data_IF_473409874991
#
_entry.id   IF_473409874991
#
_cell.length_a   1.000
_cell.length_b   1.000
_cell.length_c   1.000
_cell.angle_alpha   90.00
_cell.angle_beta   90.00
_cell.angle_gamma   90.00
#
_symmetry.space_group_name_H-M   'P 1'
#
loop_
_entity.id
_entity.type
_entity.pdbx_description
1 polymer ?
#
# COMPACT_ATOMS: atom_id res chain seq x y z
N UNK A 1 31.57 -44.51 23.78
CA UNK A 1 30.03 -44.22 23.61
C UNK A 1 30.00 -42.42 23.34
N UNK A 2 30.01 -42.28 22.26
CA UNK A 2 30.08 -40.60 22.15
C UNK A 2 28.42 -39.94 22.21
N UNK A 3 28.50 -39.04 22.97
CA UNK A 3 27.19 -38.09 23.47
C UNK A 3 26.77 -37.23 21.96
N UNK A 4 25.39 -38.04 21.74
CA UNK A 4 24.58 -37.67 20.82
C UNK A 4 24.05 -36.75 21.18
N UNK A 5 24.38 -35.35 20.47
CA UNK A 5 23.72 -34.19 20.59
C UNK A 5 22.62 -33.78 20.03
N UNK A 6 20.98 -34.56 20.42
CA UNK A 6 19.98 -34.39 19.66
C UNK A 6 19.47 -33.17 19.61
N UNK A 7 19.97 -32.17 17.88
CA UNK A 7 18.90 -31.03 17.53
C UNK A 7 17.61 -31.59 17.38
N UNK A 8 16.64 -31.15 17.59
CA UNK A 8 15.19 -31.32 17.96
C UNK A 8 14.99 -30.81 15.94
N UNK A 9 15.21 -31.60 15.17
CA UNK A 9 14.32 -31.38 13.40
C UNK A 9 12.93 -30.71 13.22
N UNK A 10 12.50 -29.63 13.20
CA UNK A 10 11.25 -29.29 12.95
C UNK A 10 11.34 -29.26 11.51
N UNK A 11 10.80 -30.25 10.54
CA UNK A 11 10.27 -30.66 9.26
C UNK A 11 9.59 -29.21 8.91
N UNK A 12 10.12 -27.97 8.20
CA UNK A 12 8.99 -27.16 7.70
C UNK A 12 8.98 -27.71 5.80
N UNK A 13 7.89 -28.05 5.66
CA UNK A 13 7.96 -28.23 4.32
C UNK A 13 7.37 -27.71 3.07
N UNK A 14 7.87 -26.40 3.18
CA UNK A 14 7.79 -25.14 2.58
C UNK A 14 8.91 -24.36 2.20
N UNK A 15 9.58 -24.37 0.96
CA UNK A 15 10.95 -23.81 0.26
C UNK A 15 10.36 -22.56 0.61
N UNK A 16 10.93 -21.53 1.74
CA UNK A 16 11.02 -20.56 2.31
C UNK A 16 11.67 -19.66 1.09
N UNK A 17 10.67 -18.48 0.35
CA UNK A 17 11.13 -18.11 -0.47
C UNK A 17 12.35 -17.02 0.11
N UNK A 18 13.50 -16.42 -0.40
CA UNK A 18 14.82 -16.02 -0.50
C UNK A 18 14.44 -14.29 0.17
N UNK A 19 12.97 -14.28 -0.37
CA UNK A 19 12.45 -12.67 -0.29
C UNK A 19 11.72 -12.25 0.06
N UNK A 20 11.03 -13.44 0.92
CA UNK A 20 10.05 -13.11 1.94
C UNK A 20 10.35 -12.41 3.13
N UNK A 21 9.72 -11.01 4.02
CA UNK A 21 10.13 -10.74 5.12
C UNK A 21 9.98 -11.75 6.36
N UNK A 22 10.75 -12.06 7.02
CA UNK A 22 10.45 -12.92 8.52
C UNK A 22 9.77 -11.97 9.26
N UNK A 23 10.08 -10.63 9.82
CA UNK A 23 9.33 -10.17 10.48
C UNK A 23 9.57 -8.35 8.95
N UNK A 24 8.00 -8.55 8.91
CA UNK A 24 7.49 -7.04 8.32
C UNK A 24 7.60 -6.08 9.16
N UNK A 25 7.79 -4.39 9.19
CA UNK A 25 7.45 -3.30 9.73
C UNK A 25 8.16 -2.35 9.31
N UNK A 26 8.34 -1.17 10.10
CA UNK A 26 8.18 0.41 9.57
C UNK A 26 9.37 0.77 10.05
N UNK A 27 10.13 1.54 9.65
CA UNK A 27 11.46 2.21 10.85
C UNK A 27 10.26 3.43 10.86
N UNK A 28 11.14 3.88 12.54
CA UNK A 28 10.27 5.37 13.19
C UNK A 28 9.87 6.31 11.94
N UNK A 29 8.95 6.63 12.17
CA UNK A 29 8.84 8.33 11.00
C UNK A 29 9.63 9.26 11.42
N UNK A 30 9.79 9.56 9.79
CA UNK A 30 10.12 11.11 9.65
C UNK A 30 9.23 11.87 9.26
N UNK A 31 9.23 13.16 10.47
CA UNK A 31 8.38 13.94 10.26
C UNK A 31 8.88 15.71 8.89
N UNK A 32 7.51 15.65 8.32
CA UNK A 32 7.63 16.64 6.93
C UNK A 32 6.82 17.73 6.88
N UNK A 33 7.06 18.79 6.52
CA UNK A 33 6.52 20.22 6.92
C UNK A 33 5.40 19.87 5.85
N UNK A 34 4.41 20.21 5.64
CA UNK A 34 3.70 19.48 4.43
C UNK A 34 2.12 20.40 4.56
N UNK A 35 2.20 21.87 5.01
CA UNK A 35 1.34 22.53 4.84
C UNK A 35 0.17 22.47 5.80
N UNK A 36 -0.93 23.15 5.84
CA UNK A 36 -1.60 23.21 7.00
C UNK A 36 -2.81 22.03 6.56
N UNK A 37 -3.21 21.47 8.19
CA UNK A 37 -4.32 20.76 7.72
C UNK A 37 -4.16 19.37 6.94
N UNK A 38 -3.14 18.96 6.82
CA UNK A 38 -3.31 17.91 5.73
C UNK A 38 -4.10 16.88 4.97
N UNK A 39 -4.87 16.16 4.12
CA UNK A 39 -5.85 15.83 4.15
C UNK A 39 -6.09 14.37 3.13
N UNK A 40 -4.93 14.83 2.03
CA UNK A 40 -4.94 13.68 0.94
C UNK A 40 -3.51 13.43 0.50
N UNK A 41 -3.12 12.56 -0.21
CA UNK A 41 -2.21 12.47 -0.51
C UNK A 41 -1.56 11.75 -1.89
N UNK A 42 -1.50 12.20 -3.29
CA UNK A 42 -1.14 11.48 -4.22
C UNK A 42 0.42 11.17 -4.15
N UNK A 43 0.58 10.34 -4.92
CA UNK A 43 2.36 9.86 -5.02
C UNK A 43 2.53 9.89 -6.54
N UNK A 44 3.55 9.93 -7.10
CA UNK A 44 4.10 10.44 -8.66
C UNK A 44 5.33 10.70 -8.92
N UNK A 45 5.84 10.77 -9.68
CA UNK A 45 7.33 11.31 -10.31
C UNK A 45 6.53 12.84 -11.13
N UNK A 46 6.64 13.74 -10.53
CA UNK A 46 5.95 14.96 -11.04
C UNK A 46 7.58 15.63 -11.63
N UNK A 47 9.10 15.54 -11.83
CA UNK A 47 9.76 16.00 -11.95
C UNK A 47 10.44 15.42 -13.07
N UNK A 48 9.65 13.92 -13.26
CA UNK A 48 10.51 13.26 -14.37
C UNK A 48 12.00 12.59 -13.86
N UNK A 49 12.17 12.26 -13.07
CA UNK A 49 13.43 11.83 -12.32
C UNK A 49 13.51 10.12 -12.22
N UNK A 50 12.47 9.82 -12.07
CA UNK A 50 12.11 8.23 -11.68
C UNK A 50 12.07 8.36 -10.34
N UNK A 51 12.21 9.53 -9.25
CA UNK A 51 11.96 9.47 -7.71
C UNK A 51 10.44 9.67 -7.53
N UNK A 52 10.13 9.00 -6.45
CA UNK A 52 8.53 9.68 -6.07
C UNK A 52 8.38 10.22 -5.23
N UNK A 53 7.62 11.08 -5.74
CA UNK A 53 7.35 12.84 -4.96
C UNK A 53 6.18 12.61 -4.22
N UNK A 54 5.35 13.63 -3.58
CA UNK A 54 4.16 13.48 -2.67
C UNK A 54 3.93 15.13 -3.13
N UNK A 55 1.89 14.53 -3.72
CA UNK A 55 1.17 15.94 -3.57
C UNK A 55 0.09 15.61 -2.77
N UNK A 56 0.54 16.62 -1.43
CA UNK A 56 -0.61 16.40 -0.24
C UNK A 56 -1.53 17.79 -0.33
N UNK A 57 -2.77 17.57 -0.44
CA UNK A 57 -3.76 18.72 -0.16
C UNK A 57 -3.78 18.80 0.92
N UNK A 58 -3.86 20.47 1.44
CA UNK A 58 -3.81 20.60 2.43
C UNK A 58 -5.38 21.79 2.75
N UNK A 59 -5.59 22.80 3.98
CA UNK A 59 -6.51 23.85 4.02
C UNK A 59 -6.47 24.65 2.82
N UNK A 60 -5.81 25.07 2.27
CA UNK A 60 -5.44 26.24 1.34
C UNK A 60 -4.29 26.19 0.05
N UNK A 61 -3.80 25.21 -0.21
CA UNK A 61 -3.52 24.90 -1.32
C UNK A 61 -2.75 23.01 -1.84
N UNK A 62 -1.98 22.50 -2.31
CA UNK A 62 -1.66 21.72 -2.69
C UNK A 62 -0.12 22.02 -2.70
N UNK A 63 0.86 20.72 -1.74
CA UNK A 63 2.28 21.01 -1.46
C UNK A 63 2.79 19.98 -1.78
N UNK A 64 3.86 20.00 -2.63
CA UNK A 64 4.49 19.17 -3.63
C UNK A 64 6.00 18.97 -2.78
N UNK A 65 6.14 17.83 -2.47
CA UNK A 65 7.84 17.12 -2.17
C UNK A 65 8.12 16.32 -3.06
N UNK A 66 9.34 17.05 -3.49
CA UNK A 66 10.08 16.20 -4.40
C UNK A 66 10.83 15.02 -4.04
N UNK A 67 10.59 14.17 -4.08
CA UNK A 67 11.46 13.08 -3.37
C UNK A 67 13.33 12.85 -3.66
N UNK A 68 13.93 12.47 -2.75
CA UNK A 68 15.39 12.18 -2.77
C UNK A 68 16.06 10.98 -3.71
N UNK A 69 14.87 9.53 -3.31
CA UNK A 69 15.44 8.62 -3.56
C UNK A 69 16.13 7.49 -2.94
N UNK A 70 15.97 8.64 -1.20
CA UNK A 70 16.89 7.63 -0.09
C UNK A 70 16.03 7.95 1.06
N UNK A 71 14.47 7.91 0.86
CA UNK A 71 13.25 8.00 1.90
C UNK A 71 13.55 9.65 2.48
N UNK A 72 14.35 11.09 2.10
CA UNK A 72 13.58 11.93 2.30
C UNK A 72 13.43 12.84 1.08
N UNK A 73 13.16 14.32 1.34
CA UNK A 73 12.20 15.02 0.61
C UNK A 73 12.65 16.44 0.51
N UNK A 74 12.48 17.12 -0.60
CA UNK A 74 12.27 18.45 -0.68
C UNK A 74 11.73 19.30 0.04
N UNK A 75 12.05 20.65 -0.01
CA UNK A 75 11.21 21.76 0.82
C UNK A 75 9.98 21.53 0.30
N UNK A 76 8.47 21.93 1.15
CA UNK A 76 7.08 21.72 -0.22
C UNK A 76 7.35 22.84 -0.97
N UNK A 77 6.52 23.09 -2.09
CA UNK A 77 5.86 24.31 -3.10
C UNK A 77 4.99 23.93 -2.46
N UNK A 78 4.10 24.87 -2.67
CA UNK A 78 2.53 25.30 -2.40
C UNK A 78 2.30 25.80 -3.81
N UNK A 79 0.87 25.13 -4.20
CA UNK A 79 0.18 25.65 -5.44
C UNK A 79 -1.02 25.79 -4.93
N UNK A 80 -1.91 27.34 -5.27
CA UNK A 80 -3.22 27.17 -5.05
C UNK A 80 -4.18 26.15 -6.13
N UNK A 81 -4.81 25.82 -4.98
CA UNK A 81 -5.32 24.02 -5.58
C UNK A 81 -7.10 24.81 -5.13
N UNK A 82 -7.57 26.12 -4.43
CA UNK A 82 -8.71 26.11 -4.05
C UNK A 82 -9.18 26.31 -2.92
N UNK A 83 -9.94 26.83 -2.48
CA UNK A 83 -10.35 26.70 -0.54
C UNK A 83 -10.57 25.32 -0.25
N UNK A 84 -10.26 24.74 0.89
CA UNK A 84 -10.45 23.58 1.38
C UNK A 84 -10.76 22.48 0.75
N UNK A 85 -9.69 21.71 -0.02
CA UNK A 85 -9.07 20.77 -0.72
C UNK A 85 -9.20 19.49 0.37
N UNK A 86 -10.01 18.46 -0.33
CA UNK A 86 -10.36 17.18 0.57
C UNK A 86 -9.77 16.29 0.11
N UNK A 87 -9.33 15.82 -1.22
CA UNK A 87 -8.63 15.04 -2.33
C UNK A 87 -8.05 15.56 -3.31
N UNK A 88 -6.56 14.43 -3.58
CA UNK A 88 -5.74 15.21 -4.81
C UNK A 88 -5.27 13.47 -5.11
N UNK A 89 -5.41 13.58 -6.93
CA UNK A 89 -4.99 12.44 -7.70
C UNK A 89 -4.01 13.19 -8.56
N UNK A 90 -3.07 12.19 -9.17
CA UNK A 90 -1.94 12.37 -9.81
C UNK A 90 -2.87 11.33 -10.94
N UNK A 91 -2.67 12.11 -11.87
CA UNK A 91 -2.34 11.53 -13.45
C UNK A 91 -2.13 12.41 -14.97
N UNK A 92 -2.30 11.41 -15.96
CA UNK A 92 -2.33 12.52 -17.29
C UNK A 92 -3.55 12.86 -17.93
N UNK A 93 -3.52 13.93 -17.81
CA UNK A 93 -5.07 14.33 -18.03
C UNK A 93 -4.98 15.20 -19.59
N UNK A 94 -3.45 15.51 -20.09
CA UNK A 94 -3.92 16.01 -21.58
C UNK A 94 -2.82 15.46 -22.52
N UNK A 95 -2.72 14.53 -22.27
CA UNK A 95 -1.85 13.17 -23.34
C UNK A 95 -0.63 13.01 -23.23
N UNK A 96 -0.16 14.06 -22.80
CA UNK A 96 1.56 14.69 -22.53
C UNK A 96 2.63 14.02 -21.71
N UNK A 97 1.93 12.98 -20.72
CA UNK A 97 2.63 11.84 -20.07
C UNK A 97 3.44 12.51 -18.97
N UNK A 98 3.26 13.65 -18.90
CA UNK A 98 3.60 14.42 -17.40
C UNK A 98 2.40 14.12 -16.60
N UNK A 99 2.55 13.85 -15.13
CA UNK A 99 1.61 13.63 -14.14
C UNK A 99 1.26 15.36 -14.27
N UNK A 100 -0.62 15.34 -14.09
CA UNK A 100 -1.57 16.52 -13.65
C UNK A 100 -1.60 16.04 -12.03
N UNK A 101 -2.48 17.02 -11.55
CA UNK A 101 -3.15 17.14 -10.52
C UNK A 101 -4.51 17.40 -10.59
N UNK A 102 -5.46 16.51 -10.11
CA UNK A 102 -6.51 17.21 -9.96
C UNK A 102 -7.09 17.07 -8.22
N UNK A 103 -7.34 17.91 -7.91
CA UNK A 103 -8.02 18.45 -6.55
C UNK A 103 -9.46 18.50 -6.03
N UNK A 104 -10.04 18.16 -5.37
CA UNK A 104 -11.12 18.41 -5.20
C UNK A 104 -11.37 19.27 -3.99
N UNK A 105 -12.27 20.50 -3.98
CA UNK A 105 -12.14 21.42 -3.11
C UNK A 105 -14.04 21.82 -3.02
N UNK A 106 -13.84 22.95 -2.22
CA UNK A 106 -15.43 23.48 -2.02
C UNK A 106 -16.14 24.15 -2.87
N UNK A 107 -15.53 24.50 -3.80
CA UNK A 107 -16.19 24.99 -4.86
C UNK A 107 -16.15 24.04 -6.09
N UNK A 108 -15.98 22.85 -6.41
CA UNK A 108 -15.61 21.56 -7.50
C UNK A 108 -14.32 20.72 -7.44
N UNK A 109 -13.86 20.65 -8.15
CA UNK A 109 -12.56 20.38 -8.59
C UNK A 109 -11.52 21.39 -9.44
N UNK A 110 -10.19 21.49 -8.71
CA UNK A 110 -9.36 22.10 -9.88
C UNK A 110 -8.04 21.35 -10.02
N UNK A 111 -8.02 21.22 -11.70
CA UNK A 111 -6.76 20.76 -12.67
C UNK A 111 -5.54 21.60 -12.43
N UNK A 112 -4.52 21.24 -11.91
CA UNK A 112 -3.26 21.65 -12.45
C UNK A 112 -2.79 20.84 -13.11
N UNK A 113 -2.10 21.25 -14.12
CA UNK A 113 -1.21 20.58 -15.63
C UNK A 113 0.10 20.45 -14.88
N UNK A 114 0.81 19.32 -14.80
CA UNK A 114 2.44 19.53 -15.10
C UNK A 114 3.43 19.80 -16.06
N UNK A 115 4.40 20.24 -15.88
CA UNK A 115 5.17 20.89 -16.28
C UNK A 115 6.13 19.58 -16.37
N UNK A 116 6.62 18.58 -15.69
CA UNK A 116 7.41 17.68 -16.07
C UNK A 116 8.58 17.91 -14.94
N UNK A 117 9.03 19.42 -14.37
CA UNK A 117 9.90 19.44 -13.48
C UNK A 117 9.55 19.81 -12.12
N UNK A 118 8.70 19.14 -11.63
CA UNK A 118 7.98 19.72 -10.10
C UNK A 118 6.91 20.44 -10.18
N UNK A 119 6.71 21.09 -11.10
CA UNK A 119 5.75 22.76 -11.29
C UNK A 119 4.73 22.64 -12.35
N UNK A 120 3.57 23.19 -11.44
CA UNK A 120 2.32 23.29 -12.16
C UNK A 120 1.59 24.22 -12.51
N UNK A 121 1.32 24.65 -14.01
CA UNK A 121 0.61 25.24 -14.44
C UNK A 121 -0.71 26.07 -13.24
N UNK A 122 -1.28 27.39 -13.48
CA UNK A 122 -2.47 28.07 -12.84
C UNK A 122 -3.58 26.94 -12.86
N UNK A 123 -4.49 26.57 -11.66
CA UNK A 123 -5.15 25.96 -11.93
C UNK A 123 -6.13 26.38 -12.55
N UNK A 124 -7.33 25.47 -13.27
CA UNK A 124 -8.57 25.79 -13.84
C UNK A 124 -9.66 24.87 -13.21
N UNK A 125 -11.03 25.32 -12.73
CA UNK A 125 -11.89 25.11 -12.08
C UNK A 125 -12.90 24.20 -12.71
N UNK A 126 -13.46 23.75 -12.35
CA UNK A 126 -14.61 23.00 -12.96
C UNK A 126 -15.62 22.81 -11.96
N UNK A 127 -17.11 22.56 -12.16
CA UNK A 127 -18.30 22.38 -11.07
C UNK A 127 -18.16 20.61 -11.30
N UNK A 128 -18.47 19.85 -9.78
CA UNK A 128 -17.90 18.59 -9.86
C UNK A 128 -19.29 18.06 -8.92
N UNK A 129 -20.49 18.64 -8.50
CA UNK A 129 -21.09 18.82 -7.85
C UNK A 129 -21.60 19.61 -6.67
N UNK A 130 -22.10 18.81 -5.29
CA UNK A 130 -22.45 19.88 -4.65
C UNK A 130 -21.35 19.03 -3.17
N UNK A 131 -20.15 19.82 -2.24
CA UNK A 131 -19.83 18.84 -1.34
C UNK A 131 -18.91 18.03 -1.52
N UNK A 132 -18.20 18.00 -2.50
CA UNK A 132 -16.99 16.96 -2.87
C UNK A 132 -16.59 16.61 -2.46
N UNK A 133 -15.82 15.00 -2.15
CA UNK A 133 -14.98 15.04 -1.00
C UNK A 133 -13.88 13.60 -1.79
N UNK A 134 -14.26 13.39 -2.61
CA UNK A 134 -13.05 12.28 -3.02
C UNK A 134 -13.79 11.94 -4.50
N UNK A 135 -12.08 11.98 -5.26
CA UNK A 135 -12.18 11.37 -6.50
C UNK A 135 -11.63 10.21 -7.07
N UNK A 136 -11.63 9.79 -7.98
CA UNK A 136 -10.61 8.75 -9.21
C UNK A 136 -10.90 8.93 -10.33
N UNK A 137 -10.01 8.84 -11.08
CA UNK A 137 -9.67 8.70 -12.32
C UNK A 137 -9.56 6.96 -12.84
N UNK A 138 -10.33 7.27 -14.60
CA UNK A 138 -10.40 6.49 -14.91
C UNK A 138 -11.08 6.81 -16.38
N UNK A 139 -10.94 6.07 -17.46
CA UNK A 139 -11.64 5.95 -18.53
C UNK A 139 -12.69 5.21 -19.04
N UNK A 140 -13.84 5.58 -18.67
CA UNK A 140 -15.75 5.34 -18.57
C UNK A 140 -15.85 4.98 -20.03
N UNK A 141 -14.99 5.45 -21.16
CA UNK A 141 -16.09 5.38 -22.06
C UNK A 141 -15.10 4.90 -23.53
N UNK A 142 -14.03 3.91 -23.12
CA UNK A 142 -13.20 3.47 -24.14
C UNK A 142 -12.44 4.49 -24.70
N UNK A 143 -12.10 6.26 -24.41
CA UNK A 143 -11.41 6.88 -25.77
C UNK A 143 -9.85 7.19 -25.09
N UNK A 144 -9.80 6.58 -24.36
CA UNK A 144 -8.45 6.62 -24.15
C UNK A 144 -7.78 7.82 -23.38
N UNK A 145 -9.24 8.85 -23.03
CA UNK A 145 -8.52 9.81 -21.98
C UNK A 145 -9.00 9.73 -20.76
N UNK A 146 -8.36 10.27 -19.96
CA UNK A 146 -8.52 10.68 -17.88
C UNK A 146 -10.30 11.21 -18.25
N UNK A 147 -11.35 10.30 -17.71
CA UNK A 147 -12.49 11.09 -16.61
C UNK A 147 -12.72 10.49 -15.35
N UNK A 148 -12.99 11.75 -14.79
CA UNK A 148 -13.58 11.71 -13.30
C UNK A 148 -14.48 11.14 -12.75
N UNK A 149 -14.71 10.34 -11.78
CA UNK A 149 -15.51 10.20 -10.56
C UNK A 149 -15.64 11.25 -9.63
N UNK A 150 -16.56 11.54 -8.95
CA UNK A 150 -16.31 12.58 -7.51
C UNK A 150 -17.58 12.37 -6.85
N UNK A 151 -16.96 12.04 -5.80
CA UNK A 151 -18.19 11.35 -4.43
C UNK A 151 -18.83 12.85 -4.29
N UNK A 152 -19.59 13.04 -3.82
CA UNK A 152 -20.22 14.08 -3.78
C UNK A 152 -21.71 13.94 -2.56
N UNK A 153 -21.03 14.60 -1.55
CA UNK A 153 -22.37 14.13 -0.08
C UNK A 153 -23.73 14.53 0.09
N UNK A 154 -24.11 15.61 -1.07
CA UNK A 154 -25.34 16.21 -1.15
C UNK A 154 -25.20 16.53 -2.47
N UNK A 155 -27.14 15.72 -2.68
CA UNK A 155 -27.84 14.66 -1.62
C UNK A 155 -26.99 13.36 -1.83
N UNK A 156 -26.10 12.53 -2.03
CA UNK A 156 -26.09 11.54 -2.31
C UNK A 156 -25.79 10.79 -3.61
N UNK A 157 -24.57 11.24 -4.46
CA UNK A 157 -23.98 11.06 -5.65
C UNK A 157 -22.86 10.90 -6.04
N UNK A 158 -22.47 9.90 -6.92
CA UNK A 158 -21.04 10.48 -7.73
C UNK A 158 -21.35 11.30 -9.32
N UNK A 159 -20.35 12.18 -9.38
CA UNK A 159 -20.82 12.83 -10.83
C UNK A 159 -19.40 12.75 -11.79
N UNK A 160 -19.55 12.13 -12.81
CA UNK A 160 -18.89 11.54 -13.51
C UNK A 160 -18.82 12.51 -14.80
N UNK A 161 -17.57 13.08 -14.64
CA UNK A 161 -17.22 14.24 -16.11
C UNK A 161 -15.74 13.53 -16.97
N UNK A 162 -16.17 13.23 -17.80
CA UNK A 162 -15.89 13.00 -19.38
C UNK A 162 -14.59 13.77 -19.56
N UNK A 163 -13.23 13.31 -20.11
CA UNK A 163 -12.58 14.49 -20.36
C UNK A 163 -12.28 14.70 -21.83
N UNK A 164 -11.84 15.79 -22.32
CA UNK A 164 -11.24 15.96 -23.77
C UNK A 164 -10.34 15.67 -24.17
N UNK A 165 -9.27 15.39 -22.86
CA UNK A 165 -7.96 14.97 -23.31
C UNK A 165 -6.82 15.88 -23.64
N UNK A 166 -7.18 17.38 -22.81
CA UNK A 166 -6.55 18.63 -23.29
C UNK A 166 -6.49 18.77 -21.69
N UNK A 167 -7.34 18.21 -20.63
CA UNK A 167 -6.95 18.82 -19.07
C UNK A 167 -8.46 19.38 -18.92
N UNK A 168 -9.38 19.61 -19.66
CA UNK A 168 -10.76 20.17 -19.36
C UNK A 168 -11.50 18.80 -19.72
N UNK A 169 -12.85 18.96 -19.38
CA UNK A 169 -14.03 18.44 -18.90
C UNK A 169 -15.24 18.74 -19.45
N UNK A 170 -16.15 17.63 -19.87
CA UNK A 170 -17.74 17.75 -20.03
C UNK A 170 -18.61 18.33 -19.15
N UNK A 171 -19.73 18.33 -19.07
CA UNK A 171 -20.74 18.90 -18.01
C UNK A 171 -20.79 17.46 -17.41
N UNK A 172 -20.65 17.37 -16.05
CA UNK A 172 -21.04 16.36 -15.05
C UNK A 172 -22.29 15.54 -15.09
N UNK A 173 -22.03 14.20 -15.50
CA UNK A 173 -23.54 13.36 -15.42
C UNK A 173 -23.81 12.57 -14.04
N UNK A 174 -24.84 12.85 -12.76
CA UNK A 174 -24.76 12.49 -11.99
C UNK A 174 -25.33 10.84 -11.70
N UNK A 175 -24.92 10.02 -10.69
CA UNK A 175 -25.53 8.94 -10.31
C UNK A 175 -25.50 8.45 -9.08
N UNK A 176 -26.69 8.51 -9.20
CA UNK A 176 -27.12 8.07 -6.96
C UNK A 176 -26.51 6.75 -6.52
N UNK A 177 -25.88 7.25 -5.32
CA UNK A 177 -24.88 6.58 -4.37
C UNK A 177 -25.69 6.40 -3.24
N UNK A 178 -25.92 6.29 -2.07
CA UNK A 178 -26.58 6.43 -0.88
C UNK A 178 -25.82 7.69 -0.58
N UNK A 179 -26.61 7.84 1.37
CA UNK A 179 -26.52 9.18 2.02
C UNK A 179 -24.78 9.41 1.98
N UNK A 180 -24.40 10.47 2.09
CA UNK A 180 -23.08 10.93 2.24
C UNK A 180 -22.11 10.29 1.71
N UNK A 181 -21.60 10.16 0.10
CA UNK A 181 -20.35 9.69 -0.62
C UNK A 181 -19.34 9.81 0.07
N UNK A 182 -18.16 9.13 0.57
CA UNK A 182 -16.96 10.29 1.19
C UNK A 182 -15.58 9.33 0.81
N UNK A 183 -15.86 8.06 -0.01
CA UNK A 183 -14.66 7.58 -0.70
C UNK A 183 -15.06 6.92 -2.74
N UNK A 184 -14.99 7.03 -3.07
CA UNK A 184 -14.87 6.49 -4.25
C UNK A 184 -13.95 5.55 -4.83
N UNK A 185 -13.64 4.40 -5.59
CA UNK A 185 -12.96 3.56 -6.38
C UNK A 185 -13.39 2.85 -7.64
N UNK A 186 -12.39 2.85 -8.73
CA UNK A 186 -12.45 1.75 -9.64
C UNK A 186 -12.11 0.72 -9.57
N UNK A 187 -12.49 -0.09 -10.24
CA UNK A 187 -12.53 -1.51 -10.64
C UNK A 187 -13.04 -2.37 -11.52
N UNK A 188 -12.78 -2.97 -12.17
CA UNK A 188 -13.92 -4.38 -13.21
C UNK A 188 -14.45 -5.02 -12.47
N UNK A 189 -15.31 -4.93 -11.86
CA UNK A 189 -16.03 -6.17 -10.53
C UNK A 189 -17.14 -7.02 -11.45
N UNK A 190 -16.91 -7.40 -12.52
CA UNK A 190 -18.00 -7.91 -13.81
C UNK A 190 -17.15 -8.38 -14.72
N UNK A 191 -16.04 -8.38 -14.68
CA UNK A 191 -14.85 -8.96 -15.87
C UNK A 191 -15.05 -8.37 -17.40
N UNK A 192 -16.18 -7.41 -17.72
CA UNK A 192 -16.24 -6.75 -18.72
C UNK A 192 -15.04 -5.93 -19.80
N UNK A 193 -14.52 -5.68 -18.89
CA UNK A 193 -13.22 -4.44 -19.29
C UNK A 193 -13.53 -3.63 -19.39
N UNK A 194 -15.10 -2.75 -18.63
CA UNK A 194 -15.24 -1.51 -18.31
C UNK A 194 -14.85 -0.98 -17.22
N UNK A 195 -14.50 0.05 -16.59
CA UNK A 195 -14.76 0.39 -15.09
C UNK A 195 -15.78 0.65 -14.60
N UNK A 196 -16.01 0.14 -13.08
CA UNK A 196 -17.29 0.32 -12.25
C UNK A 196 -16.52 1.13 -11.24
N UNK A 197 -17.77 1.15 -10.36
CA UNK A 197 -17.20 2.48 -9.26
C UNK A 197 -17.75 1.81 -7.96
N UNK A 198 -16.67 2.02 -7.10
CA UNK A 198 -16.87 1.53 -5.84
C UNK A 198 -17.75 2.45 -4.56
N UNK A 199 -17.94 2.77 -3.97
CA UNK A 199 -18.61 4.60 -3.16
C UNK A 199 -18.76 3.72 -2.30
N UNK A 200 -17.68 4.03 -0.56
CA UNK A 200 -17.94 4.49 0.50
C UNK A 200 -19.34 5.66 1.06
N UNK A 201 -20.13 5.18 1.71
CA UNK A 201 -21.07 5.75 1.95
C UNK A 201 -21.45 6.20 3.64
N UNK A 202 -20.54 6.99 3.63
CA UNK A 202 -20.44 7.02 5.36
C UNK A 202 -22.08 7.60 6.20
N UNK A 203 -22.71 8.05 5.88
CA UNK A 203 -24.28 8.04 7.13
C UNK A 203 -25.10 6.59 6.36
N UNK A 204 -24.59 6.10 5.61
CA UNK A 204 -25.78 4.96 5.02
C UNK A 204 -24.82 3.78 5.22
N UNK A 205 -24.08 3.54 5.90
CA UNK A 205 -23.34 2.34 6.93
C UNK A 205 -23.34 1.42 5.55
N UNK A 206 -23.08 1.84 4.49
CA UNK A 206 -22.99 0.55 3.28
C UNK A 206 -22.15 1.26 2.09
N UNK A 207 -21.70 0.35 0.77
CA UNK A 207 -20.94 0.50 -0.09
C UNK A 207 -21.84 0.42 -1.16
N UNK A 208 -21.88 1.49 -1.78
CA UNK A 208 -22.62 1.62 -3.55
C UNK A 208 -21.74 0.94 -4.78
N UNK A 209 -21.90 0.02 -5.30
CA UNK A 209 -21.77 -0.83 -6.54
C UNK A 209 -22.19 -0.36 -7.64
N UNK A 210 -21.66 0.57 -8.72
CA UNK A 210 -22.44 1.19 -10.24
C UNK A 210 -21.06 0.29 -11.05
N UNK A 211 -22.05 -0.56 -11.86
CA UNK A 211 -21.08 -1.15 -13.24
C UNK A 211 -21.25 -0.41 -14.34
N UNK A 212 -20.06 -0.29 -15.01
CA UNK A 212 -20.18 0.88 -16.03
C UNK A 212 -20.50 0.32 -17.13
N UNK A 213 -21.32 1.04 -18.19
CA UNK A 213 -22.03 0.24 -19.71
C UNK A 213 -20.58 0.39 -20.78
N UNK A 214 -19.60 1.41 -19.83
CA UNK A 214 -18.05 0.94 -21.28
C UNK A 214 -18.50 2.85 -22.45
N UNK A 215 -19.86 3.50 -22.12
CA UNK A 215 -19.99 4.90 -23.11
C UNK A 215 -20.11 5.86 -22.23
N UNK A 216 -19.70 5.87 -20.94
CA UNK A 216 -19.26 6.44 -19.75
C UNK A 216 -20.35 6.40 -18.56
N UNK A 217 -21.74 5.65 -19.23
CA UNK A 217 -22.82 5.78 -18.68
C UNK A 217 -22.49 4.52 -17.18
N UNK A 218 -23.49 4.76 -16.31
CA UNK A 218 -23.16 3.82 -15.34
C UNK A 218 -24.88 3.22 -14.91
N UNK A 219 -24.82 2.38 -14.49
CA UNK A 219 -26.45 0.93 -13.78
C UNK A 219 -26.21 1.49 -12.40
N UNK A 220 -27.61 1.53 -12.42
CA UNK A 220 -28.39 1.34 -11.00
C UNK A 220 -27.31 0.98 -9.94
N UNK A 221 -27.22 1.76 -8.82
CA UNK A 221 -26.01 1.13 -7.71
C UNK A 221 -26.69 -0.10 -6.85
N UNK A 222 -25.95 -1.45 -6.56
CA UNK A 222 -26.19 -2.49 -5.63
C UNK A 222 -25.33 -1.81 -4.34
N UNK A 223 -26.20 -2.46 -3.27
CA UNK A 223 -25.67 -1.60 -2.03
C UNK A 223 -25.14 -2.83 -1.25
N UNK A 224 -24.05 -2.80 -0.37
CA UNK A 224 -23.67 -3.42 0.30
C UNK A 224 -23.49 -3.26 1.54
N UNK A 225 -23.89 -4.15 2.96
CA UNK A 225 -23.56 -3.66 4.06
C UNK A 225 -22.26 -3.97 4.60
N UNK A 226 -21.90 -2.68 5.41
CA UNK A 226 -20.15 -2.81 5.76
C UNK A 226 -20.24 -2.54 7.19
N UNK A 227 -19.41 -1.95 8.24
CA UNK A 227 -19.22 -1.46 9.57
C UNK A 227 -19.76 0.04 8.98
N UNK A 228 -19.71 0.39 10.21
CA UNK A 228 -20.25 2.03 11.02
C UNK A 228 -19.80 3.23 10.13
N UNK A 229 -20.33 3.90 9.30
CA UNK A 229 -19.21 5.34 8.86
C UNK A 229 -18.47 4.58 7.97
N UNK A 230 -18.34 3.62 7.20
CA UNK A 230 -17.52 3.71 6.21
C UNK A 230 -16.96 5.24 4.85
N UNK A 231 -15.21 5.30 5.37
CA UNK A 231 -14.91 6.15 5.39
C UNK A 231 -13.85 6.35 4.03
N UNK A 232 -13.22 5.16 4.10
CA UNK A 232 -12.38 4.98 2.61
C UNK A 232 -12.72 3.35 1.87
N UNK A 233 -12.62 2.94 0.51
CA UNK A 233 -12.70 1.89 0.20
C UNK A 233 -11.37 2.05 -1.07
N UNK A 234 -11.05 0.42 -1.09
CA UNK A 234 -9.94 0.26 -1.66
C UNK A 234 -9.76 -0.93 -2.55
N UNK A 235 -9.90 -1.31 -3.80
CA UNK A 235 -10.01 -2.69 -4.61
C UNK A 235 -8.64 -2.68 -5.11
N UNK A 236 -9.14 -4.55 -4.52
CA UNK A 236 -7.38 -5.30 -4.76
C UNK A 236 -8.33 -6.35 -5.04
N UNK A 237 -7.34 -8.11 -5.29
CA UNK A 237 -7.46 -9.40 -5.17
C UNK A 237 -6.83 -9.78 -3.93
N UNK A 238 -7.67 -9.99 -2.89
CA UNK A 238 -7.10 -10.20 -1.60
C UNK A 238 -6.97 -12.13 -1.81
N UNK A 239 -7.93 -12.59 -2.87
CA UNK A 239 -8.16 -14.03 -2.19
C UNK A 239 -6.88 -14.70 -3.64
N UNK A 240 -6.14 -14.36 -4.22
CA UNK A 240 -5.54 -14.68 -5.56
C UNK A 240 -6.76 -15.20 -7.00
N UNK A 241 -7.86 -15.07 -6.78
CA UNK A 241 -8.68 -15.46 -7.97
C UNK A 241 -8.93 -14.44 -8.87
N UNK A 242 -7.75 -12.99 -9.44
CA UNK A 242 -7.94 -12.66 -10.06
C UNK A 242 -9.66 -11.58 -10.30
N UNK A 243 -10.03 -11.78 -9.04
CA UNK A 243 -11.16 -10.44 -9.34
C UNK A 243 -11.31 -9.40 -8.09
N UNK A 244 -11.51 -8.32 -8.80
CA UNK A 244 -11.65 -7.35 -7.50
C UNK A 244 -12.33 -7.83 -6.48
N UNK A 245 -11.71 -7.24 -5.42
CA UNK A 245 -12.48 -7.30 -3.88
C UNK A 245 -12.40 -6.10 -3.54
N UNK A 246 -13.07 -5.67 -2.45
CA UNK A 246 -13.13 -4.39 -1.53
C UNK A 246 -12.92 -4.18 0.00
N UNK A 247 -11.81 -3.40 0.16
CA UNK A 247 -11.44 -3.04 1.61
C UNK A 247 -12.27 -1.58 2.00
N UNK A 248 -12.83 -1.79 2.81
CA UNK A 248 -13.37 -0.52 3.61
C UNK A 248 -13.09 -0.54 4.95
N UNK A 249 -12.59 1.10 5.53
CA UNK A 249 -12.32 1.18 6.53
C UNK A 249 -13.61 2.06 6.97
N UNK A 250 -14.02 1.51 8.29
CA UNK A 250 -15.43 1.82 9.28
C UNK A 250 -15.09 2.78 10.75
N UNK A 251 -14.94 3.83 10.37
CA UNK A 251 -14.42 5.13 11.15
C UNK A 251 -15.52 4.66 12.43
N UNK A 252 -16.53 4.17 12.58
CA UNK A 252 -17.10 4.29 13.95
C UNK A 252 -17.55 2.90 14.26
N UNK A 253 -17.06 2.07 14.12
CA UNK A 253 -16.86 0.58 14.02
C UNK A 253 -15.65 0.03 14.39
N UNK A 254 -14.29 1.04 13.98
CA UNK A 254 -12.93 0.89 14.76
C UNK A 254 -12.47 -0.88 13.95
N UNK A 255 -12.77 -0.96 12.76
CA UNK A 255 -12.67 -1.89 11.74
C UNK A 255 -12.58 -1.79 9.97
N UNK A 256 -12.21 -2.69 9.74
CA UNK A 256 -12.02 -2.63 8.34
C UNK A 256 -13.15 -3.84 7.37
N UNK A 257 -14.13 -3.52 6.93
CA UNK A 257 -14.82 -4.85 6.37
C UNK A 257 -14.14 -5.21 4.70
N UNK A 258 -13.87 -6.77 4.74
CA UNK A 258 -13.68 -6.71 3.34
C UNK A 258 -15.04 -7.76 2.94
N UNK A 259 -14.95 -7.62 1.50
CA UNK A 259 -15.97 -7.97 0.62
C UNK A 259 -15.19 -8.75 -0.56
N UNK A 260 -15.26 -9.89 -0.69
CA UNK A 260 -14.63 -10.79 -1.90
C UNK A 260 -15.86 -11.21 -2.83
N UNK A 261 -14.90 -10.18 -4.24
CA UNK A 261 -15.97 -10.07 -5.12
C UNK A 261 -16.37 -11.66 -6.42
N UNK A 262 -17.64 -11.97 -6.99
CA UNK A 262 -17.94 -12.80 -7.55
C UNK A 262 -17.35 -12.86 -8.84
N UNK A 263 -16.96 -11.79 -9.66
CA UNK A 263 -16.61 -11.39 -10.95
C UNK A 263 -17.60 -11.34 -11.71
N UNK A 264 -19.04 -10.75 -11.28
CA UNK A 264 -20.10 -11.38 -11.77
C UNK A 264 -20.68 -9.37 -11.54
N UNK A 265 -19.65 -8.96 -11.09
CA UNK A 265 -20.15 -7.56 -10.66
C UNK A 265 -20.98 -7.15 -9.04
N UNK A 266 -21.14 -8.84 -8.13
CA UNK A 266 -21.72 -8.85 -7.29
C UNK A 266 -20.60 -9.27 -5.96
N UNK A 267 -21.14 -9.15 -4.50
CA UNK A 267 -19.95 -9.38 -4.10
C UNK A 267 -20.54 -10.59 -2.27
N UNK A 268 -19.56 -11.53 -2.13
CA UNK A 268 -20.07 -11.71 -0.77
C UNK A 268 -20.26 -10.85 0.38
N UNK A 269 -21.32 -11.14 1.57
CA UNK A 269 -21.20 -11.00 2.57
C UNK A 269 -19.42 -10.48 3.67
N UNK A 270 -20.02 -9.15 3.51
CA UNK A 270 -18.48 -8.36 4.76
C UNK A 270 -18.28 -8.96 5.31
N UNK A 271 -16.39 -9.57 5.64
CA UNK A 271 -16.00 -10.19 6.97
C UNK A 271 -14.97 -8.55 7.84
N UNK A 272 -15.30 -8.56 8.93
CA UNK A 272 -14.78 -7.59 9.43
C UNK A 272 -13.35 -7.74 9.94
N UNK A 273 -12.38 -7.12 10.34
CA UNK A 273 -11.18 -7.16 10.94
C UNK A 273 -10.71 -5.61 11.80
N UNK A 274 -10.68 -6.19 12.40
CA UNK A 274 -10.11 -4.98 13.83
C UNK A 274 -9.06 -4.49 13.33
N UNK A 275 -9.28 -2.92 13.15
CA UNK A 275 -7.70 -1.96 13.14
C UNK A 275 -7.87 -0.89 14.66
N UNK A 276 -7.19 0.51 14.13
CA UNK A 276 -7.18 0.96 15.29
C UNK A 276 -8.45 2.13 15.50
N UNK A 277 -8.38 3.06 16.52
CA UNK A 277 -9.44 3.79 16.46
C UNK A 277 -9.97 5.28 15.31
N UNK A 278 -11.17 5.10 14.59
CA UNK A 278 -11.66 6.03 13.64
C UNK A 278 -11.00 5.47 12.48
N UNK A 279 -11.19 4.39 11.51
CA UNK A 279 -10.35 4.02 10.41
C UNK A 279 -10.73 5.38 9.59
N UNK A 280 -9.99 5.62 8.97
CA UNK A 280 -9.65 6.98 7.62
C UNK A 280 -9.65 6.86 6.49
N UNK A 281 -8.32 5.87 6.52
CA UNK A 281 -8.49 5.71 4.76
C UNK A 281 -7.52 4.00 5.10
N UNK A 282 -7.75 3.54 3.71
CA UNK A 282 -7.18 2.57 3.43
C UNK A 282 -6.50 1.59 2.58
N UNK A 283 -5.69 1.73 2.48
CA UNK A 283 -4.13 1.31 0.95
C UNK A 283 -4.09 0.17 1.12
N UNK A 284 -3.94 -0.08 0.09
CA UNK A 284 -3.20 -1.85 -0.20
C UNK A 284 -1.59 -1.99 -0.75
N UNK A 285 -0.93 -3.22 -0.77
CA UNK A 285 0.30 -3.26 -1.26
C UNK A 285 0.99 -4.85 -0.61
N UNK A 286 1.68 -5.19 -0.91
CA UNK A 286 2.66 -6.49 -0.60
C UNK A 286 3.55 -6.20 0.25
N UNK A 287 3.27 -5.99 2.01
CA UNK A 287 4.04 -4.72 2.46
C UNK A 287 5.20 -6.06 2.71
N UNK A 288 5.05 -7.37 3.44
CA UNK A 288 6.08 -8.47 4.09
C UNK A 288 6.42 -9.28 2.89
N UNK A 289 6.66 -9.09 1.46
CA UNK A 289 6.67 -9.74 0.33
C UNK A 289 6.53 -11.23 -0.48
N UNK A 290 5.20 -11.38 0.84
CA UNK A 290 4.89 -12.86 0.15
C UNK A 290 4.25 -12.98 -1.03
N UNK A 291 3.75 -12.26 -1.87
CA UNK A 291 2.95 -12.48 -3.17
C UNK A 291 1.41 -12.64 -2.85
N UNK A 292 1.25 -11.80 -1.77
CA UNK A 292 -0.37 -11.37 -1.10
C UNK A 292 -0.52 -10.01 -0.82
N UNK A 293 -1.72 -9.41 -1.09
CA UNK A 293 -1.60 -8.03 -0.94
C UNK A 293 -2.24 -8.02 0.70
N UNK A 294 -1.79 -7.01 1.15
CA UNK A 294 -1.98 -6.91 2.62
C UNK A 294 -2.20 -5.22 2.89
N UNK A 295 -2.97 -4.80 3.98
CA UNK A 295 -3.57 -3.31 3.83
C UNK A 295 -3.11 -2.76 4.86
N UNK A 296 -3.10 -1.43 4.56
CA UNK A 296 -2.19 -0.69 5.62
C UNK A 296 -3.31 0.59 6.00
N UNK A 297 -3.90 0.67 7.19
CA UNK A 297 -4.92 1.78 7.40
C UNK A 297 -4.41 2.68 8.58
N UNK A 298 -4.82 4.03 8.15
CA UNK A 298 -4.54 5.41 8.90
C UNK A 298 -5.31 5.00 9.95
N UNK A 299 -5.21 5.79 11.62
CA UNK A 299 -6.32 5.58 12.78
C UNK A 299 -6.42 6.66 13.22
N UNK A 300 -7.15 7.49 12.50
CA UNK A 300 -7.27 9.19 13.38
C UNK A 300 -7.11 9.58 14.77
N UNK A 301 -7.58 8.19 15.53
CA UNK A 301 -7.89 8.86 16.95
C UNK A 301 -6.73 7.62 17.70
N UNK A 302 -6.22 6.90 16.78
CA UNK A 302 -5.11 6.60 17.85
C UNK A 302 -3.61 6.94 17.30
N UNK A 303 -3.50 7.41 16.63
CA UNK A 303 -2.42 8.12 16.03
C UNK A 303 -1.57 6.89 15.59
N UNK A 304 -1.68 5.97 14.99
CA UNK A 304 -1.13 5.06 14.16
C UNK A 304 -1.29 4.58 13.09
N UNK A 305 -0.87 3.80 12.17
CA UNK A 305 -1.15 3.25 11.25
C UNK A 305 -1.22 1.37 11.51
N UNK A 306 -2.52 0.80 11.18
CA UNK A 306 -2.79 -0.50 11.32
C UNK A 306 -2.68 -1.33 10.09
N UNK A 307 -1.61 -2.49 9.92
CA UNK A 307 -1.30 -2.88 9.18
C UNK A 307 -1.94 -4.21 9.59
N UNK A 308 -2.17 -4.67 8.66
CA UNK A 308 -3.03 -6.41 8.45
C UNK A 308 -2.60 -7.26 7.12
N UNK A 309 -1.75 -8.20 7.81
CA UNK A 309 -1.08 -9.02 6.68
C UNK A 309 -2.56 -9.58 6.35
N UNK A 310 -2.27 -10.25 4.72
CA UNK A 310 -2.54 -10.84 3.85
C UNK A 310 -2.58 -12.42 4.24
N UNK A 311 -3.00 -13.25 4.01
CA UNK A 311 -2.90 -14.91 3.82
C UNK A 311 -3.29 -15.44 2.52
N UNK A 312 -4.03 -14.49 1.49
CA UNK A 312 -3.94 -15.03 0.14
C UNK A 312 -5.05 -15.89 -0.31
N UNK A 313 -5.90 -15.51 0.56
CA UNK A 313 -7.04 -16.54 0.76
C UNK A 313 -8.55 -15.87 1.50
N UNK A 314 -8.19 -14.28 1.36
CA UNK A 314 -9.20 -13.47 1.07
C UNK A 314 -8.98 -13.36 2.62
N UNK A 315 -8.62 -13.65 3.66
CA UNK A 315 -8.30 -13.43 4.89
C UNK A 315 -6.97 -12.49 5.97
N UNK A 316 -6.94 -11.80 6.91
CA UNK A 316 -5.84 -10.92 7.27
C UNK A 316 -6.00 -11.66 8.52
N UNK A 317 -4.38 -11.39 8.95
CA UNK A 317 -3.73 -11.49 10.62
C UNK A 317 -4.46 -10.61 11.05
N UNK A 318 -4.69 -10.21 12.59
CA UNK A 318 -4.68 -9.57 13.30
C UNK A 318 -3.76 -8.41 12.77
N UNK A 319 -4.27 -6.89 13.23
CA UNK A 319 -3.45 -5.66 13.10
C UNK A 319 -2.05 -5.66 13.42
N UNK A 320 -1.08 -5.12 12.86
CA UNK A 320 0.20 -4.64 13.88
C UNK A 320 0.25 -3.21 13.84
N UNK A 321 0.48 -2.27 14.46
CA UNK A 321 0.19 -0.91 14.55
C UNK A 321 1.63 -0.28 14.83
N UNK A 322 1.61 0.69 13.81
CA UNK A 322 3.00 1.52 13.70
C UNK A 322 2.22 3.09 13.93
N UNK A 323 3.11 3.66 14.67
CA UNK A 323 3.45 5.15 15.08
C UNK A 323 3.79 5.63 13.88
N UNK A 324 2.32 6.75 13.82
CA UNK A 324 2.43 7.56 12.28
C UNK A 324 2.47 9.18 12.85
N UNK A 325 2.47 9.47 13.84
CA UNK A 325 2.00 10.90 14.01
C UNK A 325 0.51 11.06 14.40
N UNK A 326 0.25 12.47 15.09
CA UNK A 326 -1.21 12.68 15.71
C UNK A 326 -2.19 12.95 14.47
N UNK A 327 -3.31 12.13 15.03
CA UNK A 327 -4.69 12.87 13.64
C UNK A 327 -4.34 12.42 12.23
N UNK A 328 -3.44 10.81 11.91
CA UNK A 328 -3.10 10.19 10.50
C UNK A 328 -4.88 10.33 9.82
N UNK A 329 -4.95 10.62 8.55
CA UNK A 329 -6.20 11.09 7.80
C UNK A 329 -6.04 9.96 6.50
N UNK A 330 -4.78 10.39 5.75
CA UNK A 330 -4.39 9.90 4.25
C UNK A 330 -3.47 9.02 4.44
N UNK A 331 -2.73 8.17 3.63
CA UNK A 331 -1.73 7.27 3.18
C UNK A 331 -1.42 7.09 1.62
N UNK A 332 -0.37 7.35 1.32
CA UNK A 332 0.43 6.99 0.27
C UNK A 332 1.31 5.98 0.20
N UNK A 333 1.05 5.09 -0.96
CA UNK A 333 2.31 3.93 -0.87
C UNK A 333 3.22 4.33 -1.93
N UNK A 334 4.65 3.99 -1.98
CA UNK A 334 5.38 3.43 -3.06
C UNK A 334 6.80 3.49 -1.88
N UNK A 335 8.08 2.97 -2.75
CA UNK A 335 8.81 3.10 -2.55
C UNK A 335 9.53 4.37 -2.36
N UNK A 336 9.76 5.37 -1.46
CA UNK A 336 10.82 6.49 -1.42
C UNK A 336 11.75 6.08 -0.98
N UNK A 337 12.50 5.07 -0.53
CA UNK A 337 14.09 5.03 -0.96
C UNK A 337 14.72 3.97 -1.55
N UNK A 338 14.62 3.86 -2.74
CA UNK A 338 14.89 2.79 -3.90
C UNK A 338 15.20 1.33 -3.23
N UNK A 339 14.85 0.71 -2.33
CA UNK A 339 15.31 -0.65 -1.65
C UNK A 339 14.13 -1.68 -2.11
N UNK A 340 12.96 -1.03 -2.64
CA UNK A 340 12.01 -2.32 -3.26
C UNK A 340 11.14 -2.76 -2.33
N UNK A 341 10.94 -2.14 -1.21
CA UNK A 341 9.93 -2.57 -0.42
C UNK A 341 9.28 -1.19 -0.33
N UNK A 342 7.78 -1.46 -0.11
CA UNK A 342 6.52 -0.38 -0.22
C UNK A 342 6.92 0.35 1.25
N UNK A 343 7.02 1.36 1.31
CA UNK A 343 6.93 2.74 2.29
C UNK A 343 5.48 3.53 2.24
N UNK A 344 5.27 4.08 3.26
CA UNK A 344 3.88 5.05 3.73
C UNK A 344 4.45 6.42 3.91
N UNK A 345 3.51 6.82 3.16
CA UNK A 345 3.62 8.14 3.58
C UNK A 345 2.35 8.76 4.13
N UNK A 346 1.84 9.42 5.27
CA UNK A 346 0.72 9.67 6.15
C UNK A 346 0.48 11.03 6.20
N UNK A 347 -0.11 11.54 6.23
CA UNK A 347 -0.60 12.85 5.73
C UNK A 347 -1.25 13.03 7.88
N UNK A 348 -0.77 13.88 8.32
CA UNK A 348 -1.43 14.65 9.84
C UNK A 348 -1.88 15.53 9.96
N UNK A 349 -3.52 15.16 9.68
CA UNK A 349 -4.71 16.44 9.99
C UNK A 349 -3.86 17.42 10.95
N UNK A 350 -3.67 17.18 11.97
CA UNK A 350 -3.33 18.39 13.11
C UNK A 350 -2.06 18.91 13.80
N UNK A 351 -1.20 18.21 12.69
CA UNK A 351 -0.02 18.57 13.43
C UNK A 351 0.66 19.21 11.92
N UNK A 352 0.08 19.58 10.59
CA UNK A 352 0.63 20.07 10.04
C UNK A 352 2.11 19.27 8.88
N UNK A 353 2.47 18.11 9.04
CA UNK A 353 2.69 17.20 8.57
C UNK A 353 2.86 15.94 8.00
N UNK A 354 3.40 15.39 6.86
CA UNK A 354 3.79 13.99 6.47
C UNK A 354 4.56 12.82 7.42
N UNK A 355 4.39 12.64 7.81
CA UNK A 355 5.01 11.34 8.37
C UNK A 355 5.11 10.20 7.06
N UNK A 356 6.49 9.89 7.23
CA UNK A 356 7.27 8.93 6.24
C UNK A 356 7.80 8.19 6.61
N UNK A 357 7.15 5.92 6.84
CA UNK A 357 7.34 5.03 7.49
C UNK A 357 8.11 4.93 6.13
N UNK A 358 9.47 4.00 6.65
CA UNK A 358 10.17 3.31 5.70
C UNK A 358 9.93 1.79 5.52
N UNK A 359 9.70 0.88 4.94
CA UNK A 359 9.21 -0.05 4.86
C UNK A 359 11.10 -1.07 5.48
N UNK A 360 10.74 -2.18 6.46
CA UNK A 360 11.59 -2.73 6.97
C UNK A 360 11.38 -4.00 6.75
N UNK A 361 12.30 -5.02 6.50
CA UNK A 361 12.34 -6.40 5.75
C UNK A 361 13.36 -6.97 6.82
N UNK A 362 13.57 -7.54 7.94
CA UNK A 362 13.90 -8.26 8.78
C UNK A 362 14.32 -9.94 7.81
N UNK A 363 15.08 -10.26 7.36
CA UNK A 363 15.09 -11.86 6.75
C UNK A 363 15.31 -12.44 7.81
N UNK A 364 14.59 -14.07 7.90
CA UNK A 364 14.29 -14.98 8.46
C UNK A 364 16.03 -15.35 8.87
N UNK A 365 16.18 -15.68 10.44
CA UNK A 365 17.59 -15.68 10.90
C UNK A 365 17.77 -17.55 9.76
N UNK A 366 19.03 -17.18 9.43
CA UNK A 366 19.66 -18.13 8.32
C UNK A 366 19.85 -19.47 9.42
N UNK A 367 19.22 -20.26 9.46
CA UNK A 367 19.23 -21.70 9.74
C UNK A 367 19.92 -22.76 9.21
N UNK A 368 20.91 -23.00 9.80
CA UNK A 368 21.66 -24.50 9.44
C UNK A 368 20.88 -25.18 9.51
N UNK A 369 21.21 -26.40 8.27
CA UNK A 369 20.42 -27.68 8.24
C UNK A 369 21.94 -28.88 8.16
N UNK A 370 22.06 -29.33 9.39
CA UNK A 370 22.88 -30.41 9.34
C UNK A 370 22.50 -31.67 9.02
N UNK A 371 22.93 -32.55 8.09
CA UNK A 371 23.03 -33.88 7.65
C UNK A 371 23.97 -34.68 8.02
N UNK A 372 23.94 -35.79 8.96
CA UNK A 372 25.02 -37.02 9.13
C UNK A 372 24.32 -37.58 7.99
N UNK A 373 26.12 -38.07 7.26
CA UNK A 373 26.37 -39.56 6.71
C UNK A 373 27.27 -40.18 7.69
N UNK A 374 27.48 -41.67 7.88
CA UNK A 374 28.24 -42.66 7.92
C UNK A 374 29.76 -42.25 8.18
N UNK A 375 30.65 -41.22 7.24
CA UNK A 375 31.51 -40.86 7.68
C UNK A 375 31.57 -38.80 7.37
N UNK A 376 30.38 -38.48 7.17
CA UNK A 376 30.37 -36.85 7.49
C UNK A 376 29.54 -36.03 7.41
N UNK A 377 29.90 -34.75 7.84
CA UNK A 377 28.95 -33.99 8.15
C UNK A 377 28.20 -32.77 6.93
N UNK A 378 27.70 -33.25 6.47
CA UNK A 378 27.08 -31.73 5.47
C UNK A 378 26.04 -30.77 6.28
N UNK A 379 26.89 -29.31 6.31
CA UNK A 379 26.35 -28.14 6.53
C UNK A 379 25.47 -27.33 5.28
N UNK A 380 24.11 -27.61 5.74
CA UNK A 380 23.94 -26.33 4.27
C UNK A 380 23.20 -25.67 4.87
N UNK A 381 22.56 -24.49 4.18
CA UNK A 381 22.03 -23.04 4.38
C UNK A 381 21.33 -22.17 2.80
N UNK A 382 20.37 -21.77 3.01
CA UNK A 382 20.01 -20.68 2.66
C UNK A 382 20.40 -20.08 1.20
N UNK A 383 20.18 -19.36 -0.05
CA UNK A 383 21.17 -18.45 -0.82
C UNK A 383 19.61 -17.77 -0.90
N UNK A 384 19.78 -16.46 -1.06
CA UNK A 384 20.85 -15.80 -0.96
C UNK A 384 21.78 -15.12 0.61
N UNK A 385 22.91 -15.65 1.09
CA UNK A 385 23.38 -15.42 2.85
C UNK A 385 24.54 -14.66 1.64
N UNK A 386 24.44 -13.42 1.72
CA UNK A 386 25.51 -12.29 1.53
C UNK A 386 26.25 -12.21 2.36
N UNK A 387 27.82 -12.59 2.47
CA UNK A 387 28.47 -11.64 3.68
C UNK A 387 28.60 -12.98 4.82
N UNK A 388 27.66 -13.81 4.94
CA UNK A 388 27.84 -14.82 6.14
C UNK A 388 29.10 -15.73 5.52
N UNK A 389 29.98 -15.76 7.12
CA UNK A 389 30.60 -17.07 6.76
C UNK A 389 30.47 -18.30 7.71
N UNK A 390 30.95 -19.13 7.73
CA UNK A 390 30.87 -20.26 8.45
C UNK A 390 32.20 -20.47 9.08
N UNK A 391 32.02 -20.45 10.49
CA UNK A 391 33.10 -20.55 11.20
C UNK A 391 32.65 -21.74 11.95
N UNK A 392 34.21 -22.47 12.43
CA UNK A 392 33.89 -23.65 13.64
C UNK A 392 35.13 -23.50 14.26
N UNK A 393 34.86 -24.17 15.78
CA UNK A 393 35.72 -24.08 16.34
C UNK A 393 35.80 -25.61 17.47
N UNK A 394 37.09 -26.04 18.24
CA UNK A 394 37.33 -27.66 18.49
C UNK A 394 37.02 -27.10 20.21
N UNK A 395 36.49 -26.01 20.26
CA UNK A 395 36.56 -25.80 22.18
C UNK A 395 35.34 -24.89 22.31
N UNK A 396 34.42 -24.81 23.02
CA UNK A 396 33.70 -24.02 23.79
C UNK A 396 34.12 -23.25 24.62
N UNK A 397 35.27 -23.34 25.35
CA UNK A 397 35.96 -22.94 26.63
C UNK A 397 37.31 -22.75 26.26
N UNK A 398 38.46 -22.06 26.10
CA UNK A 398 38.01 -20.84 25.75
C UNK A 398 37.43 -20.89 24.10
N UNK A 399 36.17 -20.05 23.48
CA UNK A 399 36.06 -20.25 22.72
C UNK A 399 36.80 -19.52 21.24
N UNK A 400 36.76 -20.17 20.57
CA UNK A 400 37.69 -19.25 19.64
C UNK A 400 37.70 -20.01 18.10
N UNK A 401 36.38 -19.03 17.26
CA UNK A 401 35.74 -19.10 16.14
C UNK A 401 37.12 -19.07 15.30
N UNK A 402 37.09 -19.79 14.12
CA UNK A 402 38.06 -19.58 13.26
C UNK A 402 37.12 -19.65 11.46
N UNK A 403 37.25 -19.12 10.58
CA UNK A 403 36.23 -19.41 9.62
C UNK A 403 36.90 -20.94 9.31
N UNK A 404 35.69 -21.34 8.99
CA UNK A 404 35.95 -23.10 8.23
C UNK A 404 36.79 -23.49 7.30
N UNK A 405 37.45 -24.70 7.11
CA UNK A 405 38.51 -24.48 6.45
C UNK A 405 37.71 -24.98 4.90
N UNK A 406 36.43 -25.82 5.00
CA UNK A 406 35.96 -26.12 4.17
C UNK A 406 35.28 -25.15 3.03
N UNK A 407 35.49 -25.40 1.82
CA UNK A 407 34.83 -24.20 0.84
C UNK A 407 33.49 -24.33 0.44
N UNK A 408 32.88 -23.57 0.53
CA UNK A 408 30.83 -24.18 0.29
C UNK A 408 30.99 -23.85 -1.28
N UNK A 409 30.07 -25.11 -1.13
CA UNK A 409 29.28 -25.09 -2.68
C UNK A 409 28.29 -25.10 -2.76
N UNK A 410 27.17 -25.09 -3.88
CA UNK A 410 26.29 -24.12 -4.15
C UNK A 410 25.59 -25.75 -4.83
N UNK A 411 24.26 -26.30 -4.15
CA UNK A 411 23.65 -27.27 -4.87
C UNK A 411 22.37 -27.12 -4.20
N UNK A 412 20.99 -26.98 -5.21
CA UNK A 412 19.66 -27.01 -4.99
C UNK A 412 19.40 -25.43 -4.50
N UNK A 413 19.83 -24.25 -5.09
CA UNK A 413 19.40 -23.51 -4.39
C UNK A 413 20.09 -22.63 -2.15
N UNK A 414 21.39 -23.75 -2.05
CA UNK A 414 21.50 -23.81 -0.95
C UNK A 414 23.70 -23.50 -1.29
N UNK A 415 23.96 -23.02 -0.07
CA UNK A 415 25.08 -23.21 0.14
C UNK A 415 25.40 -24.32 1.45
N UNK A 416 26.51 -25.45 0.83
CA UNK A 416 26.78 -26.62 0.93
C UNK A 416 28.10 -26.69 1.35
N UNK A 417 28.40 -27.36 2.93
CA UNK A 417 29.89 -27.72 3.33
C UNK A 417 29.88 -28.84 3.52
N UNK A 418 30.56 -29.98 3.55
CA UNK A 418 31.10 -30.91 3.30
C UNK A 418 32.04 -31.58 4.62
N UNK A 419 32.24 -31.57 5.64
CA UNK A 419 33.08 -32.03 6.63
C UNK A 419 33.07 -33.02 7.15
N UNK A 420 34.65 -34.16 7.12
CA UNK A 420 34.89 -35.71 7.45
C UNK A 420 34.27 -35.70 9.09
N UNK A 421 33.64 -36.65 9.53
CA UNK A 421 33.68 -36.89 10.97
C UNK A 421 34.98 -36.98 11.09
N UNK A 422 35.58 -36.30 12.15
CA UNK A 422 36.65 -36.84 13.12
C UNK A 422 36.74 -37.01 14.37
N UNK A 423 37.67 -37.73 14.89
CA UNK A 423 37.43 -38.19 16.22
C UNK A 423 37.22 -36.86 17.35
N UNK A 424 37.55 -35.68 17.24
CA UNK A 424 37.08 -34.61 17.77
C UNK A 424 36.26 -33.61 17.69
N UNK A 425 35.80 -33.72 18.74
CA UNK A 425 34.29 -32.80 18.77
C UNK A 425 34.55 -31.32 18.07
N UNK A 426 33.38 -30.76 17.17
CA UNK A 426 33.72 -29.56 16.30
C UNK A 426 32.40 -28.99 16.21
N UNK A 427 32.26 -27.78 16.67
CA UNK A 427 31.25 -26.70 16.33
C UNK A 427 31.35 -25.88 15.25
N UNK A 428 30.14 -25.42 15.06
CA UNK A 428 30.18 -24.74 13.76
C UNK A 428 28.93 -23.42 14.26
N UNK A 429 29.22 -22.58 13.40
CA UNK A 429 27.85 -21.12 13.43
C UNK A 429 28.04 -20.45 11.88
N UNK A 430 27.11 -20.05 11.77
CA UNK A 430 27.20 -18.84 10.63
C UNK A 430 27.16 -17.61 10.83
N UNK A 431 28.32 -16.74 10.94
CA UNK A 431 29.00 -15.56 11.26
C UNK A 431 28.66 -14.21 10.12
N UNK A 432 28.00 -13.63 10.21
CA UNK A 432 28.00 -12.10 9.56
C UNK A 432 29.05 -11.37 10.06
N UNK A 433 30.15 -10.99 9.76
CA UNK A 433 31.26 -10.19 10.04
C UNK A 433 30.50 -8.48 9.84
#
# INVERSE_FOLDING_TARGET
MAPVILLSSLFYSDPVRADQCFTPGFALALSLDAGKNPVSIAVGDFDGDTRLDLAVANADSVSVLLGNGDGTFQTAVNFDAGSYPSSVVAGDLNGDKQPDLVVVNSAGISVLLGNGDGTFQSPVNFAAGLAPYSLAIGDFNGDDKTDLAVACAFPGYVSVLLGNGDGTFQTPVNYNARSFPDSVAIGDFNDDGHPDMAVANFNSDNVSVLLGNGDGSFQAAVNYDVGKSPFSVAVGDFDGDSKPDLAVANANSDNVSVLLGNGDGTFQDAVNYDAGAYPAFVVMDDFDRDAHVDLAVSDFNSANVSVLFGSGDGTFKAAIDFDAGPAPYSVGVGDFNGDGQPDLAVANKFSSTVSVLLGTCIPPPVKLAVVRSNSTVTISWPRPSTGFVLESTTSLSPINWVPAPEVPMTNNGCLEVTAPLEQQERYFRLHKP
#
